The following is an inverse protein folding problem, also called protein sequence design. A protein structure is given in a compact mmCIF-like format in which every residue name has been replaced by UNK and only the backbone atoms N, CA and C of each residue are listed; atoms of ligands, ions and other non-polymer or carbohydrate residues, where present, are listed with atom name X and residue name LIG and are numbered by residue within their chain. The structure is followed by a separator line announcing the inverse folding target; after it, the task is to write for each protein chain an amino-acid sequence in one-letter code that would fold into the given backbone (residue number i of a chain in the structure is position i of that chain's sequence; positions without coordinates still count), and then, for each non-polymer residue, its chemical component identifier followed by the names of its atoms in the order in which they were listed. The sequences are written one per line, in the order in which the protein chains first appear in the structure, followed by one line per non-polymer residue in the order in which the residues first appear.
data_IF_011853528445
#
_entry.id   IF_011853528445
#
_cell.length_a   1.000
_cell.length_b   1.000
_cell.length_c   1.000
_cell.angle_alpha   90.00
_cell.angle_beta   90.00
_cell.angle_gamma   90.00
#
_symmetry.space_group_name_H-M   'P 1'
#
loop_
_entity.id
_entity.type
_entity.pdbx_description
1 polymer ?
#
# COMPACT_ATOMS: atom_id res chain seq x y z
N UNK A 1 14.20 8.19 -17.06
CA UNK A 1 13.95 9.13 -15.89
C UNK A 1 13.04 10.37 -16.05
N UNK A 2 12.33 10.72 -15.88
CA UNK A 2 11.89 12.13 -15.75
C UNK A 2 11.45 12.72 -13.65
N UNK A 3 12.20 13.60 -13.97
CA UNK A 3 11.64 14.36 -12.25
C UNK A 3 10.41 14.59 -12.70
N UNK A 4 9.76 14.85 -11.50
CA UNK A 4 8.44 14.84 -10.58
C UNK A 4 8.42 16.04 -9.78
N UNK A 5 7.02 16.64 -9.73
CA UNK A 5 6.57 17.40 -8.00
C UNK A 5 6.03 16.38 -7.74
N UNK A 6 6.03 16.78 -6.04
CA UNK A 6 5.48 15.70 -5.36
C UNK A 6 3.97 15.45 -5.45
N UNK A 7 3.66 13.92 -5.25
CA UNK A 7 2.29 13.41 -5.99
C UNK A 7 1.34 14.11 -4.76
N UNK A 8 1.80 13.95 -3.45
CA UNK A 8 0.54 14.50 -2.72
C UNK A 8 0.35 15.69 -2.81
N UNK A 9 1.67 16.89 -2.60
CA UNK A 9 1.25 18.16 -2.43
C UNK A 9 1.44 19.42 -3.83
N UNK A 10 2.17 18.17 -4.55
CA UNK A 10 2.76 19.55 -6.13
C UNK A 10 3.93 20.49 -5.70
N UNK A 11 4.56 20.36 -4.55
CA UNK A 11 5.67 20.90 -4.01
C UNK A 11 7.02 20.00 -4.59
N UNK A 12 8.20 20.87 -5.60
CA UNK A 12 9.10 20.60 -5.75
C UNK A 12 10.53 20.50 -5.07
N UNK A 13 9.76 21.04 -3.71
CA UNK A 13 11.02 21.25 -2.17
C UNK A 13 11.29 19.81 -1.75
N UNK A 14 12.26 19.09 -1.89
CA UNK A 14 12.65 17.63 -1.42
C UNK A 14 13.92 17.98 -1.18
N UNK A 15 14.33 16.65 -0.43
CA UNK A 15 16.16 16.34 -0.48
C UNK A 15 16.30 14.56 -0.32
N UNK A 16 17.52 14.25 -0.71
CA UNK A 16 17.67 13.19 -0.72
C UNK A 16 17.58 12.16 0.20
N UNK A 17 16.92 10.86 0.93
CA UNK A 17 16.59 10.47 1.71
C UNK A 17 17.48 9.58 2.14
N UNK A 18 17.55 8.41 0.38
CA UNK A 18 18.27 7.39 0.70
C UNK A 18 18.28 7.22 -0.66
N UNK A 19 19.12 6.29 -1.43
CA UNK A 19 18.99 5.43 -2.70
C UNK A 19 19.68 4.16 -2.69
N UNK A 20 19.53 3.38 -3.18
CA UNK A 20 19.03 1.85 -3.45
C UNK A 20 19.22 1.54 -5.23
N UNK A 21 19.70 0.76 -5.53
CA UNK A 21 20.07 0.00 -7.13
C UNK A 21 19.96 1.04 -8.03
N UNK A 22 21.08 2.60 -7.69
CA UNK A 22 20.73 3.42 -9.03
C UNK A 22 19.90 4.38 -8.93
N UNK A 23 19.12 4.20 -7.97
CA UNK A 23 17.63 4.89 -8.03
C UNK A 23 17.73 5.93 -6.32
N UNK A 24 17.15 7.13 -6.61
CA UNK A 24 16.80 7.98 -5.54
C UNK A 24 16.13 8.06 -4.80
N UNK A 25 15.25 7.41 -3.88
CA UNK A 25 14.39 8.15 -2.86
C UNK A 25 14.70 9.19 -2.10
N UNK A 26 13.64 10.24 -2.17
CA UNK A 26 13.45 11.67 -1.95
C UNK A 26 12.62 11.86 -0.88
N UNK A 27 12.67 12.94 0.01
CA UNK A 27 11.76 13.27 0.97
C UNK A 27 11.20 14.54 0.52
N UNK A 28 9.86 14.72 0.58
CA UNK A 28 8.91 16.07 0.31
C UNK A 28 9.42 17.05 1.75
N UNK A 29 9.60 17.93 1.49
CA UNK A 29 10.00 18.95 2.79
C UNK A 29 8.45 19.11 3.41
N UNK A 30 7.36 19.57 2.50
CA UNK A 30 6.09 20.22 2.46
C UNK A 30 5.33 19.15 3.40
N UNK A 31 5.58 17.75 2.67
CA UNK A 31 4.48 16.99 2.98
C UNK A 31 5.26 15.83 4.05
N UNK A 32 6.11 15.43 3.70
CA UNK A 32 6.92 14.41 4.32
C UNK A 32 6.80 13.09 3.25
N UNK A 33 5.68 13.37 2.00
CA UNK A 33 6.02 11.97 1.44
C UNK A 33 7.23 11.45 1.15
N UNK A 34 7.67 10.06 0.98
CA UNK A 34 9.22 9.86 0.00
C UNK A 34 8.29 9.05 -0.96
N UNK A 35 9.39 9.68 -2.49
CA UNK A 35 9.11 9.06 -3.31
C UNK A 35 10.54 8.87 -4.43
N UNK A 36 10.25 8.18 -5.14
CA UNK A 36 11.40 8.10 -6.33
C UNK A 36 11.64 9.15 -7.07
N UNK A 37 12.75 10.02 -7.21
CA UNK A 37 13.18 11.07 -8.28
C UNK A 37 14.08 11.34 -8.67
N UNK A 38 14.90 11.52 -10.07
CA UNK A 38 13.49 11.34 -10.74
C UNK A 38 13.09 9.81 -10.89
N UNK A 39 11.73 9.70 -11.43
CA UNK A 39 11.01 8.20 -11.56
C UNK A 39 11.44 7.71 -13.38
N UNK A 40 11.37 6.20 -13.11
CA UNK A 40 11.36 5.33 -14.22
C UNK A 40 10.40 5.66 -15.73
N UNK A 41 10.82 5.38 -16.29
CA UNK A 41 9.93 5.72 -17.64
C UNK A 41 8.78 4.98 -17.28
N UNK A 42 7.42 5.05 -18.32
CA UNK A 42 6.02 4.72 -17.95
C UNK A 42 6.45 3.18 -18.32
N UNK A 43 7.01 2.96 -19.54
CA UNK A 43 7.53 1.74 -20.53
C UNK A 43 8.41 0.59 -19.56
N UNK A 44 9.48 0.77 -18.42
CA UNK A 44 10.41 0.60 -17.58
C UNK A 44 9.67 0.26 -16.41
N UNK A 45 8.32 0.90 -16.17
CA UNK A 45 7.95 0.26 -14.80
C UNK A 45 6.52 -0.19 -14.95
N UNK A 46 6.29 -0.46 -16.28
CA UNK A 46 4.71 -1.50 -17.13
C UNK A 46 5.62 -2.63 -17.24
N UNK A 47 6.95 -2.84 -17.74
CA UNK A 47 7.34 -4.06 -18.39
C UNK A 47 7.86 -4.91 -17.03
N UNK A 48 8.16 -4.15 -15.89
CA UNK A 48 8.43 -4.62 -14.59
C UNK A 48 7.41 -4.81 -13.83
N UNK A 49 6.13 -4.46 -13.82
CA UNK A 49 4.87 -5.31 -13.54
C UNK A 49 4.40 -5.96 -13.77
N UNK A 50 4.79 -6.24 -15.25
CA UNK A 50 4.40 -7.38 -15.93
C UNK A 50 5.31 -8.51 -15.48
N UNK A 51 6.45 -8.42 -15.47
CA UNK A 51 7.83 -9.14 -15.07
C UNK A 51 8.05 -9.71 -14.14
N UNK A 52 8.02 -8.79 -13.44
CA UNK A 52 8.39 -8.73 -11.59
C UNK A 52 9.95 -8.73 -11.69
N UNK A 53 10.87 -8.03 -12.98
CA UNK A 53 11.99 -7.48 -12.71
C UNK A 53 11.96 -6.42 -13.54
N UNK A 54 12.95 -5.46 -12.42
CA UNK A 54 13.35 -4.12 -12.54
C UNK A 54 14.97 -4.09 -12.96
N UNK A 55 14.74 -3.00 -13.66
CA UNK A 55 16.60 -2.97 -14.47
C UNK A 55 16.89 -2.07 -13.64
N UNK A 56 18.75 -1.23 -12.80
CA UNK A 56 19.27 -0.72 -12.15
C UNK A 56 20.86 -1.05 -12.68
N UNK A 57 21.58 -0.49 -10.87
CA UNK A 57 22.87 -1.29 -11.51
C UNK A 57 22.57 -2.79 -11.33
N UNK A 58 21.47 -3.46 -10.75
CA UNK A 58 21.48 -4.55 -10.50
C UNK A 58 20.21 -5.06 -10.99
N UNK A 59 19.73 -6.09 -11.98
CA UNK A 59 18.93 -6.80 -11.85
C UNK A 59 17.81 -7.62 -10.57
N UNK A 60 16.52 -6.59 -10.29
CA UNK A 60 16.36 -6.97 -9.04
C UNK A 60 15.09 -7.87 -9.54
N UNK A 61 14.47 -9.14 -8.75
CA UNK A 61 13.28 -9.75 -9.50
C UNK A 61 12.83 -10.22 -8.22
N UNK A 62 11.58 -9.73 -7.77
CA UNK A 62 10.12 -9.63 -7.13
C UNK A 62 9.24 -10.63 -7.61
N UNK A 63 9.94 -11.93 -7.37
CA UNK A 63 8.78 -13.18 -7.25
C UNK A 63 8.73 -13.49 -6.66
N UNK A 64 7.25 -13.55 -5.81
CA UNK A 64 6.78 -14.26 -4.30
C UNK A 64 5.86 -15.42 -4.75
N UNK A 65 5.64 -16.75 -4.21
CA UNK A 65 4.75 -17.44 -4.66
C UNK A 65 3.87 -17.39 -4.00
N UNK A 66 2.43 -18.08 -4.83
CA UNK A 66 0.95 -18.53 -3.36
C UNK A 66 1.77 -19.22 -2.17
N UNK A 67 -0.10 -18.04 -1.40
CA UNK A 67 0.37 -18.90 -0.40
C UNK A 67 -0.69 -18.94 0.61
N UNK A 68 -1.17 -20.12 1.02
CA UNK A 68 -2.30 -20.21 1.61
C UNK A 68 -1.97 -19.60 3.64
N UNK A 69 -0.93 -19.74 3.71
CA UNK A 69 -0.81 -18.36 5.01
C UNK A 69 -1.28 -17.06 4.69
N UNK A 70 -1.11 -16.45 3.82
CA UNK A 70 -1.74 -15.30 3.39
C UNK A 70 -3.29 -15.18 3.65
N UNK A 71 -3.86 -16.54 2.92
CA UNK A 71 -5.04 -16.45 2.99
C UNK A 71 -5.56 -16.49 4.27
N UNK A 72 -4.83 -16.94 5.29
CA UNK A 72 -5.37 -17.20 6.71
C UNK A 72 -5.30 -15.86 7.20
N UNK A 73 -3.73 -15.09 7.16
CA UNK A 73 -3.82 -13.51 7.61
C UNK A 73 -5.02 -12.99 7.27
N UNK A 74 -4.97 -12.75 5.98
CA UNK A 74 -6.54 -12.33 5.22
C UNK A 74 -7.74 -12.84 6.00
N UNK A 75 -8.09 -13.99 6.14
CA UNK A 75 -9.29 -14.11 6.91
C UNK A 75 -9.22 -13.61 8.76
N UNK A 76 -8.12 -13.75 9.22
CA UNK A 76 -7.78 -13.31 10.68
C UNK A 76 -8.30 -11.62 10.17
N UNK A 77 -8.10 -10.68 9.58
CA UNK A 77 -8.36 -9.31 9.33
C UNK A 77 -9.05 -9.01 8.88
N UNK A 78 -10.10 -9.49 7.75
CA UNK A 78 -10.80 -9.18 7.77
C UNK A 78 -12.43 -8.81 8.44
N UNK A 79 -12.58 -9.98 9.53
CA UNK A 79 -13.39 -9.78 10.92
C UNK A 79 -13.03 -8.22 11.23
N UNK A 80 -11.88 -8.17 11.69
CA UNK A 80 -11.46 -6.70 12.48
C UNK A 80 -11.86 -5.10 11.32
N UNK A 81 -11.88 -5.57 9.83
CA UNK A 81 -12.49 -4.38 8.99
C UNK A 81 -13.71 -4.09 8.64
N UNK A 82 -13.98 -5.55 8.61
CA UNK A 82 -15.58 -5.85 7.74
C UNK A 82 -16.62 -5.64 8.97
N UNK A 83 -17.67 -5.69 9.21
CA UNK A 83 -18.44 -6.55 9.75
C UNK A 83 -19.34 -7.67 8.73
N UNK A 84 -19.42 -8.60 8.83
CA UNK A 84 -20.02 -9.70 7.69
C UNK A 84 -20.93 -9.19 7.15
N UNK A 85 -22.29 -8.79 7.99
CA UNK A 85 -23.70 -7.99 7.62
C UNK A 85 -23.66 -7.16 7.09
N UNK A 86 -22.78 -6.87 6.63
CA UNK A 86 -22.55 -4.78 6.27
C UNK A 86 -22.33 -5.04 4.34
N UNK A 87 -22.44 -6.16 3.80
CA UNK A 87 -22.28 -6.96 2.60
C UNK A 87 -24.05 -6.69 2.41
N UNK A 88 -24.28 -6.30 1.18
CA UNK A 88 -25.62 -6.60 0.44
C UNK A 88 -25.63 -8.16 0.49
N UNK A 89 -26.68 -8.36 0.17
CA UNK A 89 -27.54 -9.63 -0.75
C UNK A 89 -26.39 -10.13 -2.26
N UNK A 90 -26.38 -8.75 -2.79
CA UNK A 90 -25.76 -9.25 -3.96
C UNK A 90 -24.47 -7.69 -3.93
N UNK A 91 -22.85 -8.03 -4.49
CA UNK A 91 -22.27 -6.82 -4.45
C UNK A 91 -21.25 -7.42 -5.47
N UNK A 92 -20.67 -6.85 -5.93
CA UNK A 92 -19.27 -6.56 -7.09
C UNK A 92 -18.21 -5.93 -6.19
N UNK A 93 -17.28 -6.91 -6.41
CA UNK A 93 -15.68 -6.71 -5.82
C UNK A 93 -14.57 -6.50 -6.66
N UNK A 94 -13.74 -5.65 -7.09
CA UNK A 94 -12.86 -5.75 -7.97
C UNK A 94 -11.29 -5.39 -7.00
N UNK A 95 -10.47 -6.55 -7.56
CA UNK A 95 -9.35 -6.60 -6.39
C UNK A 95 -7.88 -6.00 -7.67
N UNK A 96 -7.41 -4.81 -7.12
CA UNK A 96 -6.53 -4.75 -8.01
C UNK A 96 -5.20 -5.12 -7.82
N UNK A 97 -4.23 -5.44 -8.66
CA UNK A 97 -3.08 -6.13 -8.28
C UNK A 97 -3.25 -7.36 -7.56
N UNK A 98 -3.93 -8.03 -8.05
CA UNK A 98 -4.88 -9.86 -7.09
C UNK A 98 -3.68 -10.56 -6.92
N UNK A 99 -2.21 -10.69 -7.79
CA UNK A 99 -1.44 -11.30 -7.40
C UNK A 99 -2.00 -12.92 -7.78
N UNK A 100 -1.68 -14.17 -6.69
CA UNK A 100 -1.97 -14.96 -7.08
C UNK A 100 -3.66 -15.77 -6.22
N UNK A 101 -4.27 -14.55 -6.29
CA UNK A 101 -5.92 -13.93 -5.68
C UNK A 101 -5.92 -15.04 -4.59
N UNK A 102 -5.17 -14.96 -3.48
CA UNK A 102 -5.10 -14.91 -1.92
C UNK A 102 -6.16 -14.42 -1.47
N UNK A 103 -6.35 -12.89 -1.82
CA UNK A 103 -7.09 -11.96 -1.04
C UNK A 103 -8.88 -12.60 -1.48
N UNK A 104 -8.83 -12.70 -2.37
CA UNK A 104 -10.25 -13.30 -3.73
C UNK A 104 -10.59 -14.34 -2.67
N UNK A 105 -9.71 -15.09 -2.57
CA UNK A 105 -9.99 -16.76 -1.88
C UNK A 105 -10.47 -16.24 -0.20
N UNK A 106 -9.66 -15.71 0.58
CA UNK A 106 -10.25 -15.41 1.55
C UNK A 106 -11.28 -14.18 1.49
N UNK A 107 -11.84 -13.23 0.90
CA UNK A 107 -13.04 -12.95 0.78
C UNK A 107 -14.17 -13.39 0.58
N UNK A 108 -14.06 -14.10 -0.34
CA UNK A 108 -15.39 -14.98 -1.25
C UNK A 108 -15.79 -16.01 0.25
N UNK A 109 -14.80 -16.54 1.11
CA UNK A 109 -14.85 -17.11 2.28
C UNK A 109 -15.30 -16.58 3.40
N UNK A 110 -14.97 -15.31 3.21
CA UNK A 110 -15.59 -14.40 4.83
C UNK A 110 -16.45 -13.61 4.19
N UNK A 111 -16.71 -13.37 3.05
CA UNK A 111 -18.17 -12.33 2.39
C UNK A 111 -19.52 -13.47 2.06
N UNK A 112 -19.02 -14.90 2.15
CA UNK A 112 -20.07 -15.76 1.53
C UNK A 112 -20.22 -15.37 -0.22
N UNK A 113 -21.04 -16.70 -0.66
CA UNK A 113 -21.62 -17.02 -2.17
C UNK A 113 -22.10 -15.93 -3.18
N UNK A 114 -22.94 -14.81 -2.30
CA UNK A 114 -23.65 -14.26 -3.19
C UNK A 114 -22.66 -12.65 -3.84
N UNK A 115 -21.37 -12.28 -3.61
CA UNK A 115 -20.96 -11.68 -4.78
C UNK A 115 -20.19 -12.54 -5.88
N UNK A 116 -19.71 -10.61 -6.54
CA UNK A 116 -19.56 -11.37 -7.89
C UNK A 116 -18.03 -10.06 -7.58
N UNK A 117 -17.12 -11.15 -7.64
CA UNK A 117 -15.49 -11.13 -7.37
C UNK A 117 -15.15 -11.35 -8.35
N UNK A 118 -14.27 -10.10 -9.06
CA UNK A 118 -12.95 -9.85 -10.12
C UNK A 118 -11.74 -9.43 -9.40
N UNK A 119 -10.73 -9.78 -10.44
CA UNK A 119 -9.22 -9.15 -10.04
C UNK A 119 -8.54 -8.94 -11.52
N UNK A 120 -7.55 -7.93 -11.17
CA UNK A 120 -6.97 -7.65 -12.16
C UNK A 120 -5.09 -7.65 -11.72
N UNK A 121 -4.48 -8.30 -12.97
CA UNK A 121 -2.99 -8.42 -12.10
C UNK A 121 -2.55 -8.10 -13.34
N UNK A 122 -1.56 -7.66 -13.83
CA UNK A 122 -0.85 -7.72 -15.00
C UNK A 122 0.09 -8.68 -15.14
N UNK A 123 0.58 -10.16 -14.23
CA UNK A 123 2.19 -10.44 -14.07
C UNK A 123 0.97 -11.69 -14.74
N UNK A 124 1.77 -12.15 -15.92
CA UNK A 124 0.81 -13.31 -16.26
C UNK A 124 0.91 -14.63 -15.89
N UNK A 125 1.80 -14.56 -14.78
CA UNK A 125 2.42 -15.92 -14.67
C UNK A 125 0.82 -16.21 -13.07
N UNK A 126 1.19 -14.74 -12.40
CA UNK A 126 -0.14 -14.97 -11.17
C UNK A 126 -1.26 -14.68 -11.98
N UNK A 127 -1.46 -14.53 -12.55
CA UNK A 127 -2.99 -14.29 -13.43
C UNK A 127 -3.37 -15.63 -14.00
N UNK A 128 -2.47 -16.57 -14.56
CA UNK A 128 -2.57 -17.92 -15.14
C UNK A 128 -3.16 -18.68 -13.74
N UNK A 129 -2.57 -18.30 -12.82
CA UNK A 129 -2.00 -19.47 -11.58
C UNK A 129 -3.65 -18.96 -10.95
N UNK A 130 -4.17 -17.54 -10.70
CA UNK A 130 -5.34 -17.35 -10.10
C UNK A 130 -6.61 -17.68 -10.71
N UNK A 131 -6.51 -17.80 -12.18
CA UNK A 131 -7.52 -18.51 -13.68
C UNK A 131 -7.41 -19.92 -12.88
N UNK A 132 -6.03 -20.53 -12.77
CA UNK A 132 -6.35 -22.19 -12.47
C UNK A 132 -6.97 -22.35 -11.13
N UNK A 133 -6.94 -21.71 -10.26
CA UNK A 133 -7.91 -21.47 -8.88
C UNK A 133 -9.22 -21.58 -9.42
N UNK A 134 -9.52 -21.20 -10.37
CA UNK A 134 -11.30 -20.54 -10.46
C UNK A 134 -11.49 -19.67 -10.80
N UNK A 135 -10.53 -18.40 -10.52
CA UNK A 135 -11.07 -17.14 -10.34
C UNK A 135 -11.29 -16.07 -11.23
N UNK A 136 -11.92 -15.39 -11.34
CA UNK A 136 -12.06 -14.37 -12.40
C UNK A 136 -11.42 -13.29 -12.14
N UNK A 137 -9.65 -13.51 -12.97
CA UNK A 137 -8.74 -12.68 -13.36
C UNK A 137 -8.45 -12.51 -14.63
N UNK A 138 -7.90 -11.09 -15.08
CA UNK A 138 -7.58 -10.97 -16.02
C UNK A 138 -7.11 -9.53 -16.00
N UNK A 139 -6.18 -9.61 -17.61
CA UNK A 139 -5.73 -8.37 -17.49
C UNK A 139 -6.29 -7.14 -18.52
N UNK A 140 -7.35 -6.61 -17.66
CA UNK A 140 -7.38 -5.08 -17.68
C UNK A 140 -7.14 -3.73 -17.24
N UNK A 141 -6.71 -2.45 -18.13
CA UNK A 141 -6.75 -1.71 -17.67
C UNK A 141 -8.33 -1.03 -16.39
N UNK A 142 -8.12 -0.20 -15.63
CA UNK A 142 -8.96 -0.07 -14.62
C UNK A 142 -9.85 1.08 -15.90
N UNK A 143 -9.27 1.95 -16.64
CA UNK A 143 -9.81 3.01 -17.67
C UNK A 143 -10.84 2.19 -18.47
N UNK A 144 -10.90 0.89 -18.35
CA UNK A 144 -11.77 0.27 -19.27
C UNK A 144 -13.30 -0.22 -18.80
N UNK A 145 -12.86 -0.37 -17.73
CA UNK A 145 -14.49 -0.28 -16.41
C UNK A 145 -15.52 0.56 -16.68
N UNK A 146 -16.57 0.50 -17.00
CA UNK A 146 -17.51 1.24 -16.90
C UNK A 146 -17.55 2.44 -15.57
N UNK A 147 -18.21 3.60 -15.62
CA UNK A 147 -18.47 4.18 -14.06
C UNK A 147 -19.71 3.74 -13.40
N UNK A 148 -19.55 4.01 -12.22
CA UNK A 148 -20.48 3.07 -11.14
C UNK A 148 -20.43 1.87 -11.01
N UNK A 149 -19.70 0.78 -11.35
CA UNK A 149 -19.93 -0.60 -11.66
C UNK A 149 -19.80 -1.26 -10.30
N UNK A 150 -18.72 -1.31 -9.35
CA UNK A 150 -18.28 -1.82 -8.36
C UNK A 150 -19.15 -1.20 -6.96
N UNK A 151 -19.04 -1.74 -5.74
CA UNK A 151 -19.50 -1.66 -4.86
C UNK A 151 -18.23 -1.43 -3.80
N UNK A 152 -17.48 -2.51 -4.41
CA UNK A 152 -16.53 -2.23 -3.54
C UNK A 152 -14.88 -2.47 -4.53
N UNK A 153 -13.52 -1.76 -4.10
CA UNK A 153 -12.66 -2.14 -4.80
C UNK A 153 -11.26 -2.14 -3.72
N UNK A 154 -10.85 -3.18 -3.72
CA UNK A 154 -9.15 -3.26 -3.62
C UNK A 154 -8.27 -3.25 -3.65
N UNK A 155 -6.81 -2.41 -3.02
CA UNK A 155 -5.34 -2.64 -3.51
C UNK A 155 -4.71 -3.31 -2.57
N UNK A 156 -4.27 -4.29 -2.38
CA UNK A 156 -3.51 -4.64 -1.66
C UNK A 156 -1.80 -4.78 -1.87
N UNK A 157 -1.10 -3.80 -0.96
CA UNK A 157 0.39 -3.87 -1.43
C UNK A 157 0.96 -3.38 -3.03
N UNK A 158 -0.31 -2.27 -3.55
CA UNK A 158 -0.39 -1.87 -4.92
C UNK A 158 0.25 -0.38 -4.70
N UNK A 159 -0.04 0.35 -3.36
CA UNK A 159 -0.07 1.73 -3.72
C UNK A 159 1.61 2.34 -3.73
N UNK A 160 2.91 1.59 -3.17
CA UNK A 160 3.84 1.99 -3.38
C UNK A 160 4.36 1.42 -4.56
N UNK A 161 3.83 1.20 -5.58
CA UNK A 161 4.00 0.67 -7.35
C UNK A 161 3.46 1.82 -8.23
N UNK A 162 2.08 2.77 -7.77
CA UNK A 162 2.30 3.76 -8.28
C UNK A 162 2.98 4.42 -8.80
N UNK A 163 3.15 5.26 -10.01
CA UNK A 163 3.76 6.27 -10.57
C UNK A 163 2.97 7.82 -9.73
N UNK A 164 1.65 7.55 -10.21
CA UNK A 164 1.15 8.87 -9.32
C UNK A 164 -0.28 7.93 -8.62
N UNK A 165 -0.33 7.87 -7.31
CA UNK A 165 -1.61 7.49 -6.55
C UNK A 165 -2.49 8.17 -6.24
N UNK A 166 -2.72 9.47 -6.45
CA UNK A 166 -3.78 10.68 -6.55
C UNK A 166 -4.93 10.54 -8.07
N UNK A 167 -3.88 10.50 -9.56
CA UNK A 167 -4.39 10.18 -10.80
C UNK A 167 -5.08 8.12 -10.29
N UNK A 168 -4.32 7.71 -9.88
CA UNK A 168 -4.93 6.08 -9.71
C UNK A 168 -6.43 6.19 -8.79
N UNK A 169 -6.38 7.15 -7.83
CA UNK A 169 -7.27 6.79 -6.96
C UNK A 169 -8.49 7.63 -7.50
N UNK A 170 -8.27 8.81 -8.67
CA UNK A 170 -9.67 9.41 -9.08
C UNK A 170 -10.41 8.32 -9.97
N UNK A 171 -9.22 7.56 -10.57
CA UNK A 171 -10.12 6.44 -11.54
C UNK A 171 -10.98 5.11 -11.06
N UNK A 172 -10.21 5.00 -9.54
CA UNK A 172 -10.63 4.18 -8.98
C UNK A 172 -12.41 4.76 -8.09
N UNK A 173 -12.39 5.68 -7.71
CA UNK A 173 -13.67 6.73 -7.52
C UNK A 173 -14.68 6.44 -8.46
N UNK A 174 -13.83 6.79 -10.09
CA UNK A 174 -14.87 6.61 -11.06
C UNK A 174 -15.67 5.06 -11.40
N UNK A 175 -14.80 4.39 -11.24
CA UNK A 175 -15.36 2.75 -11.46
C UNK A 175 -16.20 2.52 -9.90
N UNK A 176 -16.42 2.97 -8.90
CA UNK A 176 -16.99 2.70 -7.69
C UNK A 176 -18.21 2.88 -7.76
N UNK A 177 -19.45 2.81 -7.24
CA UNK A 177 -20.68 3.41 -7.63
C UNK A 177 -20.57 4.15 -6.11
N UNK A 178 -21.90 5.05 -6.45
CA UNK A 178 -22.06 5.80 -4.98
C UNK A 178 -22.05 5.25 -3.39
N UNK A 179 -21.63 5.71 -3.02
CA UNK A 179 -21.23 5.12 -1.25
C UNK A 179 -20.54 4.12 -1.62
N UNK A 180 -20.06 3.37 -2.75
CA UNK A 180 -19.03 2.45 -2.66
C UNK A 180 -17.84 2.46 -1.95
N UNK A 181 -16.67 1.54 -2.13
CA UNK A 181 -15.57 1.65 -0.71
C UNK A 181 -14.58 1.09 -1.40
N UNK A 182 -13.20 1.81 -0.99
CA UNK A 182 -11.65 1.85 -1.45
C UNK A 182 -11.15 0.78 -0.08
N UNK A 183 -10.76 -0.25 -0.47
CA UNK A 183 -9.67 -0.74 1.15
C UNK A 183 -8.35 -0.37 0.15
N UNK A 184 -7.61 -0.01 0.27
CA UNK A 184 -5.93 -0.15 0.75
C UNK A 184 -5.59 -0.48 2.15
N UNK A 185 -4.28 -1.42 1.18
CA UNK A 185 -3.34 -2.25 2.59
C UNK A 185 -1.92 -1.20 1.96
N UNK A 186 -1.07 -0.73 2.58
CA UNK A 186 0.49 -0.34 2.62
C UNK A 186 1.09 -0.45 3.86
N UNK A 187 2.52 -0.39 3.35
CA UNK A 187 3.27 0.47 5.05
C UNK A 187 3.44 1.93 5.56
N UNK A 188 3.45 1.91 6.57
CA UNK A 188 3.38 3.14 7.14
C UNK A 188 4.43 3.27 7.68
N UNK A 189 5.21 3.93 6.32
CA UNK A 189 7.16 4.45 6.90
C UNK A 189 7.27 5.56 6.07
N UNK A 190 6.57 6.53 5.71
CA UNK A 190 7.12 8.09 5.47
C UNK A 190 7.47 8.90 6.38
N UNK A 191 6.98 8.67 7.35
CA UNK A 191 7.77 9.27 8.66
C UNK A 191 8.96 8.59 9.77
N UNK A 192 9.22 7.67 9.03
CA UNK A 192 10.68 7.25 9.35
C UNK A 192 11.42 8.00 9.57
N UNK A 193 12.90 8.08 9.97
CA UNK A 193 14.18 8.22 9.42
C UNK A 193 14.87 6.81 8.65
N UNK A 194 15.72 7.67 7.67
CA UNK A 194 16.67 6.28 6.69
C UNK A 194 17.18 5.29 7.99
N UNK A 195 17.54 5.93 9.03
CA UNK A 195 18.37 4.98 9.99
C UNK A 195 17.45 3.92 10.69
N UNK A 196 15.87 4.70 10.31
CA UNK A 196 15.17 3.36 11.43
C UNK A 196 14.25 2.91 10.51
N UNK A 197 14.47 3.05 9.40
CA UNK A 197 13.99 1.97 8.39
C UNK A 197 14.55 0.45 8.02
N UNK A 198 13.92 -0.46 8.47
CA UNK A 198 14.55 -1.99 8.55
C UNK A 198 14.81 -2.11 8.03
N UNK A 199 14.43 -2.14 6.41
CA UNK A 199 14.02 -2.98 5.47
C UNK A 199 15.75 -2.32 4.04
N UNK A 200 15.71 -3.05 3.00
CA UNK A 200 16.06 -2.51 1.80
C UNK A 200 14.69 -1.60 1.30
N UNK A 201 15.07 -0.58 0.53
CA UNK A 201 14.03 -0.47 -0.44
C UNK A 201 13.32 -0.66 -1.40
N UNK A 202 14.34 -1.57 -2.05
CA UNK A 202 13.93 -2.54 -2.96
C UNK A 202 13.31 -1.13 -4.16
N UNK A 203 14.34 -0.68 -4.62
CA UNK A 203 14.03 0.66 -5.55
C UNK A 203 14.66 -0.30 -6.97
N UNK A 204 13.34 0.04 -7.91
CA UNK A 204 12.74 1.07 -8.32
C UNK A 204 11.10 0.23 -8.40
N UNK A 205 11.38 -1.04 -7.51
CA UNK A 205 9.97 -1.89 -7.76
C UNK A 205 9.28 -0.80 -6.54
N UNK A 206 9.49 -0.41 -5.55
CA UNK A 206 8.91 0.55 -4.50
C UNK A 206 8.79 2.03 -5.01
N UNK A 207 8.00 2.35 -5.96
CA UNK A 207 8.22 4.21 -6.43
C UNK A 207 7.67 5.12 -5.21
N UNK A 208 7.09 4.46 -4.26
CA UNK A 208 6.73 5.84 -2.99
C UNK A 208 6.37 5.01 -2.18
N UNK A 209 6.65 5.64 -0.49
CA UNK A 209 6.47 5.27 0.81
C UNK A 209 5.24 6.02 1.48
N UNK A 210 4.16 5.61 1.79
CA UNK A 210 3.33 6.91 2.27
C UNK A 210 3.58 6.45 3.86
N UNK A 211 2.64 7.72 4.55
CA UNK A 211 2.37 7.54 5.87
C UNK A 211 0.63 7.63 5.86
N UNK A 212 0.14 7.56 7.16
CA UNK A 212 -1.21 7.97 7.19
C UNK A 212 -1.72 8.86 6.53
N UNK A 213 -0.96 10.32 7.80
CA UNK A 213 -1.68 11.48 6.94
C UNK A 213 -1.76 12.06 5.17
N UNK A 214 -0.95 11.09 5.20
CA UNK A 214 -0.45 11.07 3.00
C UNK A 214 -0.91 10.66 2.15
N UNK A 215 -2.01 9.52 2.76
CA UNK A 215 -2.77 8.64 2.16
C UNK A 215 -4.33 9.14 2.66
N UNK A 216 -4.27 9.91 3.92
CA UNK A 216 -5.74 10.55 4.14
C UNK A 216 -5.82 11.83 2.83
N UNK A 217 -4.79 12.28 2.71
CA UNK A 217 -4.52 13.94 2.09
C UNK A 217 -5.17 13.08 0.43
N UNK A 218 -4.51 12.44 0.18
CA UNK A 218 -4.48 11.68 -1.09
C UNK A 218 -5.98 11.33 -1.30
N UNK A 219 -6.89 10.82 -0.17
CA UNK A 219 -8.00 10.27 -0.73
C UNK A 219 -9.05 11.34 -0.70
N UNK A 220 -8.89 12.05 0.66
CA UNK A 220 -9.57 13.81 0.47
C UNK A 220 -9.54 14.33 -0.49
N UNK A 221 -8.57 14.99 -1.83
CA UNK A 221 -7.92 15.45 -2.51
C UNK A 221 -8.99 14.54 -3.92
N UNK A 222 -8.67 13.00 -3.49
CA UNK A 222 -9.28 12.65 -4.45
C UNK A 222 -11.14 11.91 -4.58
N UNK A 223 -11.67 13.09 -4.08
CA UNK A 223 -13.24 13.11 -3.50
C UNK A 223 -13.74 11.53 -2.44
N UNK A 224 -12.86 11.08 -1.72
CA UNK A 224 -13.53 10.38 -0.66
C UNK A 224 -13.68 10.49 1.01
N UNK A 225 -14.58 10.34 1.22
CA UNK A 225 -14.48 10.54 3.06
C UNK A 225 -15.06 9.24 3.81
N UNK A 226 -15.32 9.47 5.21
CA UNK A 226 -15.34 8.59 5.93
C UNK A 226 -14.47 7.24 6.18
N UNK A 227 -12.80 8.00 5.99
CA UNK A 227 -11.58 7.50 6.28
C UNK A 227 -11.61 6.75 7.36
N UNK A 228 -11.59 5.27 7.57
CA UNK A 228 -10.78 4.82 8.82
C UNK A 228 -9.90 3.78 8.52
N UNK A 229 -8.91 3.82 9.11
CA UNK A 229 -7.73 3.24 9.66
C UNK A 229 -7.68 1.97 10.82
N UNK A 230 -7.15 0.56 9.75
CA UNK A 230 -6.50 -0.34 11.24
C UNK A 230 -5.15 -0.56 11.03
N UNK A 231 -4.53 -0.55 11.93
CA UNK A 231 -3.29 -1.26 11.97
C UNK A 231 -3.36 -2.83 12.32
N UNK A 232 -2.10 -3.30 11.63
CA UNK A 232 -1.73 -4.34 12.04
C UNK A 232 -0.11 -4.70 12.35
N UNK A 233 0.20 -5.48 13.01
CA UNK A 233 1.78 -6.24 13.18
C UNK A 233 2.52 -5.99 11.74
N UNK A 234 3.65 -5.36 11.84
CA UNK A 234 4.14 -5.91 10.09
C UNK A 234 5.63 -6.67 10.74
N UNK A 235 5.55 -7.62 10.33
CA UNK A 235 6.57 -8.91 10.69
C UNK A 235 7.97 -8.38 10.30
N UNK A 236 8.04 -7.08 8.98
CA UNK A 236 9.38 -6.76 8.87
C UNK A 236 10.20 -5.94 10.02
N UNK A 237 9.55 -5.76 11.12
CA UNK A 237 9.80 -4.40 12.30
C UNK A 237 9.89 -5.39 13.43
N UNK A 238 10.89 -5.96 14.05
CA UNK A 238 11.19 -6.95 15.23
C UNK A 238 9.93 -5.86 16.18
N UNK A 239 9.25 -7.16 16.98
CA UNK A 239 9.18 -7.21 18.02
C UNK A 239 9.61 -6.62 19.24
N UNK A 240 9.31 -5.45 20.00
CA UNK A 240 10.41 -5.78 21.39
C UNK A 240 9.29 -5.53 22.66
N UNK A 241 10.32 -6.93 23.16
CA UNK A 241 9.44 -7.25 24.63
C UNK A 241 9.34 -6.03 25.13
N UNK A 242 7.59 -6.74 26.12
CA UNK A 242 7.32 -5.69 27.17
C UNK A 242 8.35 -4.87 27.87
N UNK A 243 8.50 -5.96 28.41
CA UNK A 243 9.62 -5.62 29.57
C UNK A 243 10.91 -4.74 29.10
N UNK A 244 11.36 -4.52 27.92
CA UNK A 244 12.32 -4.14 27.33
C UNK A 244 11.99 -2.84 26.44
N UNK A 245 10.65 -2.57 26.12
CA UNK A 245 9.52 -0.82 26.12
C UNK A 245 9.19 -0.15 27.29
N UNK A 246 9.10 -0.67 28.48
CA UNK A 246 9.21 -0.08 29.74
C UNK A 246 10.68 0.39 30.33
N UNK A 247 12.02 -0.61 29.79
CA UNK A 247 13.11 0.10 30.39
C UNK A 247 13.32 1.12 29.88
N UNK A 248 13.29 0.96 28.58
CA UNK A 248 13.42 2.04 27.29
C UNK A 248 12.95 3.29 27.57
N UNK A 249 11.02 3.42 27.79
CA UNK A 249 10.97 4.67 27.90
C UNK A 249 11.06 5.17 29.16
N UNK A 250 11.52 4.39 30.07
CA UNK A 250 11.82 4.90 31.16
C UNK A 250 13.43 5.90 30.93
N UNK A 251 14.21 5.27 30.47
CA UNK A 251 15.28 5.57 30.37
C UNK A 251 15.51 7.07 29.52
N UNK A 252 14.67 6.82 28.31
CA UNK A 252 14.45 8.15 27.34
C UNK A 252 13.94 9.01 27.96
N UNK A 253 12.64 8.81 28.86
CA UNK A 253 12.18 10.40 29.96
C UNK A 253 13.40 10.58 30.68
N UNK A 254 14.07 10.03 31.66
CA UNK A 254 15.17 10.28 32.12
C UNK A 254 16.40 11.14 31.33
N UNK A 255 16.61 10.62 30.46
CA UNK A 255 17.38 11.54 29.41
C UNK A 255 17.08 12.57 28.88
N UNK A 256 15.58 12.66 28.32
CA UNK A 256 15.00 13.74 28.11
C UNK A 256 15.27 15.13 29.22
N UNK A 257 15.08 14.65 30.59
CA UNK A 257 15.17 15.63 31.30
C UNK A 257 16.71 16.70 31.12
N UNK A 258 17.65 15.27 30.92
CA UNK A 258 18.80 15.78 31.33
C UNK A 258 19.64 16.53 29.99
N UNK A 259 18.93 16.89 28.91
CA UNK A 259 19.60 16.91 27.53
C UNK A 259 18.64 18.64 27.27
N UNK A 260 18.79 19.76 27.18
CA UNK A 260 18.02 20.56 26.16
C UNK A 260 18.49 20.60 24.50
N UNK A 261 18.78 19.69 23.84
CA UNK A 261 19.14 19.38 22.96
C UNK A 261 17.95 18.49 21.34
N UNK A 262 17.82 19.22 20.66
CA UNK A 262 16.44 19.19 19.61
C UNK A 262 16.44 17.99 19.04
N UNK A 263 17.40 16.95 19.13
CA UNK A 263 16.81 15.65 18.11
C UNK A 263 16.63 14.72 18.99
N UNK A 264 14.55 15.30 19.06
CA UNK A 264 13.96 13.70 19.40
C UNK A 264 14.20 12.69 18.46
N UNK A 265 15.04 11.95 19.05
CA UNK A 265 15.42 10.64 18.04
C UNK A 265 14.18 9.85 18.66
N UNK A 266 12.42 9.77 17.86
CA UNK A 266 11.59 8.57 17.88
C UNK A 266 12.42 7.30 18.44
N UNK A 267 12.60 6.64 19.56
CA UNK A 267 13.33 5.37 19.71
C UNK A 267 12.08 4.07 19.79
N UNK A 268 10.55 4.78 19.51
CA UNK A 268 9.66 3.89 19.51
C UNK A 268 9.47 3.57 18.26
N UNK A 269 9.95 2.36 17.36
CA UNK A 269 9.20 2.09 15.84
C UNK A 269 8.36 1.57 16.50
N UNK A 270 6.96 2.12 16.43
CA UNK A 270 5.48 1.36 16.23
C UNK A 270 5.55 -0.08 15.27
N UNK A 271 5.69 -1.53 15.83
CA UNK A 271 5.44 -2.18 15.05
C UNK A 271 4.24 -2.44 14.06
N UNK A 272 3.11 -1.84 14.13
CA UNK A 272 1.93 -1.94 13.99
C UNK A 272 1.87 -1.06 12.57
N UNK A 273 2.60 -1.15 11.42
CA UNK A 273 3.25 -0.33 10.30
C UNK A 273 2.22 -1.02 9.24
N UNK A 274 1.53 -2.14 8.98
CA UNK A 274 0.90 -2.61 8.35
C UNK A 274 -0.86 -1.77 8.11
N UNK A 275 -0.51 -0.95 7.42
CA UNK A 275 -2.16 0.17 7.27
C UNK A 275 -3.05 -0.60 6.99
N UNK A 276 -4.38 -0.86 6.96
CA UNK A 276 -5.34 -1.35 6.31
C UNK A 276 -6.98 0.17 6.21
N UNK A 277 -6.61 0.86 4.95
CA UNK A 277 -7.43 2.30 5.28
C UNK A 277 -8.76 1.81 4.34
N UNK A 278 -9.69 2.46 4.94
CA UNK A 278 -11.09 1.85 4.83
C UNK A 278 -11.50 3.33 3.79
N UNK A 279 -12.03 3.78 2.83
CA UNK A 279 -12.65 5.09 2.54
C UNK A 279 -14.06 4.68 1.75
N UNK A 280 -14.60 5.28 1.46
CA UNK A 280 -16.35 5.93 0.76
C UNK A 280 -15.86 7.12 -0.33
N UNK A 281 -16.36 6.96 -1.60
CA UNK A 281 -16.94 7.48 -2.50
C UNK A 281 -17.67 8.28 -2.41
N UNK A 282 -18.38 9.84 -2.24
CA UNK A 282 -18.88 10.71 -1.83
C UNK A 282 -19.24 11.06 -3.12
#
# INVERSE_FOLDING_TARGET
MREVSCYSCKSDNYFEWGAENGFKMVKCTNCGLLYVNPVPDEEEIDLAVKTGMHKGETVLNVVNSFSDQKINDYLEKLPLIYDKNSFGSTFSWLDIGCGYGEFIIALKSFAGGSGIYKGIEPNEIKKNFAVSKGLDVDFTDIKNFPDDHFDFVSMLNVYSHLPDPGIFFKEIRRILKKDGEILIQTGDAADLNRQDFPHTLYLPDHLSFASENIIRRLLENSGYSGISVRRFHNPGYPVMPAGLKIKKQLFEILRSIKRSDHKKRNYFINTDRDMWIRARKV
#
